data_IF_044385895819
#
_entry.id   IF_044385895819
#
_cell.length_a   1.000
_cell.length_b   1.000
_cell.length_c   1.000
_cell.angle_alpha   90.00
_cell.angle_beta   90.00
_cell.angle_gamma   90.00
#
_symmetry.space_group_name_H-M   'P 1'
#
loop_
_entity.id
_entity.type
_entity.pdbx_description
1 polymer ?
#
# COMPACT_ATOMS: atom_id res chain seq x y z
N UNK A 1 -52.73 -26.69 -38.27
CA UNK A 1 -51.90 -27.02 -37.40
C UNK A 1 -51.75 -25.57 -37.14
N UNK A 2 -51.76 -24.86 -35.82
CA UNK A 2 -51.42 -23.85 -35.45
C UNK A 2 -50.46 -23.98 -34.49
N UNK A 3 -49.00 -24.16 -35.09
CA UNK A 3 -48.19 -24.03 -34.09
C UNK A 3 -47.76 -23.15 -33.39
N UNK A 4 -47.60 -23.18 -31.83
CA UNK A 4 -47.65 -22.42 -31.00
C UNK A 4 -46.84 -21.06 -30.86
N UNK A 5 -46.76 -19.78 -31.43
CA UNK A 5 -45.58 -18.93 -31.42
C UNK A 5 -45.17 -18.85 -30.02
N UNK A 6 -45.71 -19.20 -28.84
CA UNK A 6 -45.34 -18.92 -27.42
C UNK A 6 -43.70 -19.60 -27.15
N UNK A 7 -43.41 -20.59 -28.07
CA UNK A 7 -41.61 -20.98 -27.40
C UNK A 7 -40.99 -19.95 -28.16
N UNK A 8 -40.68 -19.15 -29.06
CA UNK A 8 -40.05 -18.77 -28.89
C UNK A 8 -38.86 -17.55 -28.30
N UNK A 9 -39.55 -16.96 -26.91
CA UNK A 9 -39.22 -16.92 -26.09
C UNK A 9 -38.38 -17.45 -25.08
N UNK A 10 -38.83 -19.12 -25.49
CA UNK A 10 -38.39 -19.83 -24.22
C UNK A 10 -36.98 -20.48 -24.86
N UNK A 11 -37.12 -20.49 -25.87
CA UNK A 11 -35.77 -21.02 -26.54
C UNK A 11 -34.56 -19.67 -26.76
N UNK A 12 -34.90 -18.51 -27.03
CA UNK A 12 -34.05 -17.82 -26.45
C UNK A 12 -33.58 -17.29 -25.24
N UNK A 13 -34.33 -17.56 -24.53
CA UNK A 13 -33.98 -17.80 -23.04
C UNK A 13 -32.82 -18.91 -22.47
N UNK A 14 -33.39 -20.09 -23.05
CA UNK A 14 -32.28 -21.12 -22.75
C UNK A 14 -31.08 -21.00 -23.88
N UNK A 15 -31.05 -20.29 -25.00
CA UNK A 15 -29.92 -20.36 -25.70
C UNK A 15 -29.13 -18.90 -25.26
N UNK A 16 -29.18 -18.09 -24.42
CA UNK A 16 -28.58 -16.93 -23.56
C UNK A 16 -27.82 -17.97 -22.48
N UNK A 17 -28.45 -18.25 -21.42
CA UNK A 17 -28.60 -19.34 -20.52
C UNK A 17 -27.27 -20.36 -20.77
N UNK A 18 -27.74 -21.01 -22.13
CA UNK A 18 -26.16 -21.68 -22.52
C UNK A 18 -25.32 -21.18 -23.19
N UNK A 19 -24.70 -19.90 -23.64
CA UNK A 19 -23.97 -19.25 -24.05
C UNK A 19 -23.04 -18.25 -22.74
N UNK A 20 -23.72 -18.30 -22.04
CA UNK A 20 -22.78 -17.87 -20.59
C UNK A 20 -21.36 -18.41 -20.71
N UNK A 21 -20.47 -17.76 -20.80
CA UNK A 21 -18.85 -17.81 -20.61
C UNK A 21 -18.69 -18.89 -19.78
N UNK A 22 -17.86 -19.78 -20.18
CA UNK A 22 -17.65 -21.29 -18.92
C UNK A 22 -16.13 -20.42 -18.20
N UNK A 23 -15.57 -19.49 -18.59
CA UNK A 23 -14.59 -18.62 -18.19
C UNK A 23 -14.91 -18.04 -16.97
N UNK A 24 -16.19 -17.81 -16.79
CA UNK A 24 -16.87 -17.16 -15.13
C UNK A 24 -17.31 -18.43 -13.99
N UNK A 25 -16.49 -19.81 -14.14
CA UNK A 25 -16.31 -20.19 -13.30
C UNK A 25 -15.26 -20.18 -12.56
N UNK A 26 -15.69 -19.74 -10.93
CA UNK A 26 -14.45 -19.79 -9.58
C UNK A 26 -13.54 -20.53 -9.67
N UNK A 27 -12.71 -20.65 -10.05
CA UNK A 27 -11.56 -21.76 -9.49
C UNK A 27 -11.78 -21.88 -8.60
N UNK A 28 -11.80 -22.83 -7.75
CA UNK A 28 -12.21 -23.60 -6.58
C UNK A 28 -10.04 -23.39 -6.27
N UNK A 29 -10.20 -22.05 -5.40
CA UNK A 29 -8.15 -21.90 -4.75
C UNK A 29 -8.27 -23.49 -4.04
N UNK A 30 -6.97 -24.07 -4.82
CA UNK A 30 -6.40 -25.14 -4.12
C UNK A 30 -5.87 -24.68 -3.78
N UNK A 31 -6.03 -25.43 -2.11
CA UNK A 31 -4.84 -25.21 -0.91
C UNK A 31 -3.67 -26.20 -1.78
N UNK A 32 -2.59 -25.14 -1.93
CA UNK A 32 -1.43 -25.97 -2.85
C UNK A 32 -0.43 -26.49 -1.22
N UNK A 33 -1.25 -26.58 -0.30
CA UNK A 33 -0.37 -26.49 0.80
C UNK A 33 0.65 -25.82 1.74
N UNK A 34 0.99 -24.97 1.15
CA UNK A 34 2.31 -24.08 1.05
C UNK A 34 1.33 -22.52 1.72
N UNK A 35 2.79 -22.39 3.07
CA UNK A 35 1.91 -21.30 4.14
C UNK A 35 2.21 -19.77 3.20
N UNK A 36 1.06 -19.16 3.57
CA UNK A 36 0.63 -17.90 3.27
C UNK A 36 2.07 -16.66 2.82
N UNK A 37 2.41 -16.40 1.63
CA UNK A 37 3.63 -15.63 1.60
C UNK A 37 3.80 -14.28 2.42
N UNK A 38 5.00 -14.18 3.35
CA UNK A 38 5.13 -12.97 4.73
C UNK A 38 4.58 -11.86 3.55
N UNK A 39 3.37 -11.10 5.07
CA UNK A 39 2.78 -10.22 4.82
C UNK A 39 4.11 -9.09 4.43
N UNK A 40 3.81 -8.45 3.34
CA UNK A 40 4.99 -7.36 3.31
C UNK A 40 4.73 -5.91 3.57
N UNK A 41 5.07 -5.44 3.94
CA UNK A 41 5.45 -4.00 4.94
C UNK A 41 6.33 -3.28 4.96
N UNK A 42 6.44 -1.93 5.03
CA UNK A 42 7.03 -0.65 4.77
C UNK A 42 7.10 0.14 3.77
N UNK A 43 7.22 1.27 3.97
CA UNK A 43 7.10 2.08 2.82
C UNK A 43 8.71 2.50 2.45
N UNK A 44 9.06 2.08 1.08
CA UNK A 44 9.94 2.83 0.71
C UNK A 44 10.53 4.27 0.72
N UNK A 45 11.51 4.50 1.88
CA UNK A 45 11.54 5.51 2.52
C UNK A 45 13.20 6.08 1.62
N UNK A 46 13.23 7.55 0.94
CA UNK A 46 14.72 8.09 0.83
C UNK A 46 15.00 9.35 1.44
N UNK A 47 15.83 9.48 2.20
CA UNK A 47 16.01 10.56 3.11
C UNK A 47 17.62 11.55 2.25
N UNK A 48 17.36 12.82 1.83
CA UNK A 48 18.35 13.57 2.08
C UNK A 48 18.47 14.83 2.85
N UNK A 49 19.73 14.86 3.45
CA UNK A 49 20.49 16.07 4.30
C UNK A 49 21.34 17.10 3.43
N UNK A 50 20.84 18.19 3.75
CA UNK A 50 21.22 19.32 3.22
C UNK A 50 21.46 20.47 4.05
N UNK A 51 23.24 20.35 4.50
CA UNK A 51 23.03 21.08 5.59
C UNK A 51 22.67 20.70 6.96
N UNK A 52 22.16 21.53 7.64
CA UNK A 52 21.03 21.57 9.03
C UNK A 52 19.57 21.09 8.56
N UNK A 53 19.25 21.08 7.33
CA UNK A 53 18.02 20.53 7.14
C UNK A 53 17.64 18.77 6.66
N UNK A 54 16.78 18.02 6.59
CA UNK A 54 16.52 17.25 6.72
C UNK A 54 14.54 16.97 5.63
N UNK A 55 15.19 15.91 4.28
CA UNK A 55 13.78 15.88 3.34
C UNK A 55 13.80 14.32 3.80
N UNK A 56 12.65 14.00 4.01
CA UNK A 56 12.52 12.55 3.06
C UNK A 56 11.23 12.48 2.37
N UNK A 57 11.16 11.33 1.20
CA UNK A 57 9.58 11.29 1.00
C UNK A 57 9.86 9.40 1.41
N UNK A 58 9.14 9.17 1.23
CA UNK A 58 8.28 7.61 1.42
C UNK A 58 7.00 7.10 1.12
N UNK A 59 7.34 6.36 0.02
CA UNK A 59 6.27 5.74 -0.62
C UNK A 59 5.65 4.10 -0.27
N UNK A 60 4.35 3.85 0.06
CA UNK A 60 3.81 2.87 0.43
C UNK A 60 3.53 1.85 -0.91
N UNK A 61 4.25 1.00 -0.90
CA UNK A 61 3.60 -0.02 -2.06
C UNK A 61 2.46 -0.88 -1.95
N UNK A 62 2.07 -1.55 -0.57
CA UNK A 62 1.35 -2.21 0.25
C UNK A 62 0.33 -1.58 0.78
N UNK A 63 -0.53 -2.64 0.65
CA UNK A 63 -2.16 -2.58 1.53
C UNK A 63 -2.19 -1.86 2.43
N UNK A 64 -1.39 -2.82 3.75
CA UNK A 64 -1.61 -1.97 4.88
C UNK A 64 -0.74 -0.47 4.95
N UNK A 65 -1.50 0.76 5.45
CA UNK A 65 -1.25 1.64 6.66
C UNK A 65 0.12 1.51 7.42
N UNK A 66 1.61 2.11 6.87
CA UNK A 66 2.88 2.13 7.73
C UNK A 66 2.83 3.33 8.29
N UNK A 67 2.52 3.81 9.25
CA UNK A 67 2.87 4.96 10.38
C UNK A 67 4.28 5.02 10.11
N UNK A 68 4.89 6.16 9.62
CA UNK A 68 6.09 6.46 9.13
C UNK A 68 6.86 7.74 10.20
N UNK A 69 7.72 7.80 10.57
CA UNK A 69 8.57 8.86 11.23
C UNK A 69 9.89 9.20 10.89
N UNK A 70 10.03 10.33 11.12
CA UNK A 70 11.57 11.11 10.82
C UNK A 70 12.47 11.15 12.10
N UNK A 71 13.41 10.88 12.38
CA UNK A 71 14.00 10.85 13.46
C UNK A 71 15.66 11.63 12.75
N UNK A 72 15.88 12.80 13.81
CA UNK A 72 16.77 13.41 13.35
C UNK A 72 17.75 13.73 14.64
N UNK A 73 19.32 13.46 14.46
CA UNK A 73 20.35 13.22 15.43
C UNK A 73 20.93 14.57 15.08
N UNK A 74 21.41 15.52 15.87
CA UNK A 74 21.94 16.66 15.98
C UNK A 74 23.46 16.22 16.72
N UNK A 75 24.60 16.82 15.65
CA UNK A 75 26.08 16.77 16.00
C UNK A 75 26.35 17.64 17.16
N UNK A 76 26.20 18.34 17.35
CA UNK A 76 25.95 19.22 18.95
C UNK A 76 25.15 18.50 19.92
N UNK A 77 26.13 18.70 21.16
CA UNK A 77 25.52 18.13 22.10
C UNK A 77 24.71 19.56 22.74
N UNK A 78 24.33 20.69 22.37
CA UNK A 78 23.34 21.56 22.89
C UNK A 78 22.12 21.98 21.76
N UNK A 79 22.68 20.64 20.45
CA UNK A 79 21.57 21.13 19.78
C UNK A 79 20.76 19.96 19.90
N UNK A 80 19.77 19.68 20.39
CA UNK A 80 18.81 18.67 20.79
C UNK A 80 18.13 18.01 19.60
N UNK A 81 18.25 16.51 20.05
CA UNK A 81 17.51 15.29 18.37
C UNK A 81 16.37 16.18 18.61
N UNK A 82 15.68 15.95 17.25
CA UNK A 82 14.42 16.19 16.78
C UNK A 82 13.79 14.95 15.73
N UNK A 83 12.41 14.51 16.48
CA UNK A 83 11.54 13.75 15.70
C UNK A 83 10.21 14.37 15.43
N UNK A 84 10.07 14.28 14.27
CA UNK A 84 8.64 14.30 13.13
C UNK A 84 7.76 13.74 14.28
N UNK A 85 6.41 14.37 14.21
CA UNK A 85 5.05 13.91 14.45
C UNK A 85 5.24 12.72 13.24
N UNK A 86 4.60 11.68 13.96
CA UNK A 86 4.09 10.29 12.98
C UNK A 86 3.02 10.68 12.22
N UNK A 87 3.54 9.89 10.61
CA UNK A 87 2.45 10.25 9.67
C UNK A 87 1.69 8.65 8.86
N UNK A 88 0.65 8.71 8.87
CA UNK A 88 0.47 7.58 8.41
C UNK A 88 0.95 7.52 6.48
N UNK A 89 1.52 6.33 6.34
CA UNK A 89 1.14 6.42 5.17
C UNK A 89 0.49 5.39 4.38
N UNK A 90 -0.67 5.44 3.87
CA UNK A 90 -1.20 4.40 3.40
C UNK A 90 -1.01 4.24 2.00
N UNK A 91 -2.23 3.16 1.66
CA UNK A 91 -1.77 2.65 0.28
C UNK A 91 -1.29 3.56 -1.16
N UNK A 92 -0.56 2.99 -1.59
CA UNK A 92 -0.12 3.73 -3.10
C UNK A 92 0.39 5.49 -2.76
N UNK A 93 -0.04 5.51 -1.50
CA UNK A 93 0.74 7.02 -0.80
C UNK A 93 2.18 7.19 -1.28
N UNK A 94 2.24 8.72 -1.39
CA UNK A 94 3.78 9.34 -0.76
C UNK A 94 3.54 10.01 -0.37
N UNK A 95 4.36 10.59 0.85
CA UNK A 95 4.15 11.25 1.81
C UNK A 95 5.93 12.25 1.79
N UNK A 96 5.80 13.40 2.73
CA UNK A 96 6.79 13.91 2.84
C UNK A 96 7.28 14.70 3.94
N UNK A 97 8.43 14.09 4.60
CA UNK A 97 8.48 14.27 6.21
C UNK A 97 9.88 15.64 5.87
N UNK A 98 10.13 16.47 7.05
CA UNK A 98 11.01 17.25 6.87
C UNK A 98 11.22 17.76 8.84
N UNK A 99 12.44 17.90 8.63
CA UNK A 99 13.09 18.22 9.85
C UNK A 99 13.92 19.15 9.64
N UNK A 100 14.89 19.39 10.84
CA UNK A 100 16.01 20.09 11.09
C UNK A 100 17.09 20.27 12.33
N UNK A 101 18.15 20.46 12.60
CA UNK A 101 19.13 20.73 13.24
C UNK A 101 19.15 22.23 13.66
N UNK A 102 19.71 22.74 14.59
CA UNK A 102 19.78 24.03 14.81
C UNK A 102 21.04 24.36 13.58
N UNK A 103 22.05 23.24 13.68
CA UNK A 103 23.71 23.54 13.85
C UNK A 103 23.60 23.09 12.49
N UNK A 104 24.28 21.59 12.23
CA UNK A 104 24.34 20.27 11.75
C UNK A 104 24.24 19.12 12.00
N UNK A 105 23.38 18.61 10.95
CA UNK A 105 22.56 16.76 11.36
C UNK A 105 24.14 15.98 11.52
N UNK A 106 23.96 14.65 12.19
CA UNK A 106 24.94 14.02 12.64
C UNK A 106 24.20 12.85 11.63
N UNK A 107 23.03 12.19 11.71
CA UNK A 107 22.21 11.28 11.42
C UNK A 107 20.80 11.08 11.08
N UNK A 108 19.99 10.52 10.54
CA UNK A 108 18.56 10.68 9.94
C UNK A 108 18.17 9.24 9.41
N UNK A 109 17.25 9.51 10.33
CA UNK A 109 16.45 7.69 9.93
C UNK A 109 14.99 7.82 10.15
N UNK A 110 14.09 7.08 9.40
CA UNK A 110 13.00 6.62 9.17
C UNK A 110 12.53 5.15 10.11
N UNK A 111 11.63 5.38 10.78
CA UNK A 111 11.03 4.46 11.47
C UNK A 111 9.55 3.59 11.20
N UNK A 112 9.31 2.56 11.16
CA UNK A 112 7.98 1.98 10.57
C UNK A 112 7.30 1.70 11.57
N UNK A 113 5.95 1.69 11.11
CA UNK A 113 4.86 0.88 12.01
C UNK A 113 3.77 0.81 11.97
N UNK A 114 3.80 -0.84 11.76
CA UNK A 114 2.19 -1.49 11.16
C UNK A 114 0.88 -0.82 11.70
N UNK A 115 -0.06 0.15 11.14
CA UNK A 115 -1.44 -0.34 11.61
C UNK A 115 -2.15 -1.43 11.23
N UNK A 116 -1.69 -2.36 12.62
CA UNK A 116 -2.57 -3.66 12.60
C UNK A 116 -3.68 -2.99 13.53
#
# INVERSE_FOLDING_TARGET
>A
MRLSRSLAPVTLAAALVLSLPYDAMPYARVDDGEPPAPSLFGAACRTAVRGSHVVAYCHNPYVDTDRVRLHIECARWWDIDTDSAPVDTGPAMTVRLKGRCWKEVRSAWISHQNEH
#
